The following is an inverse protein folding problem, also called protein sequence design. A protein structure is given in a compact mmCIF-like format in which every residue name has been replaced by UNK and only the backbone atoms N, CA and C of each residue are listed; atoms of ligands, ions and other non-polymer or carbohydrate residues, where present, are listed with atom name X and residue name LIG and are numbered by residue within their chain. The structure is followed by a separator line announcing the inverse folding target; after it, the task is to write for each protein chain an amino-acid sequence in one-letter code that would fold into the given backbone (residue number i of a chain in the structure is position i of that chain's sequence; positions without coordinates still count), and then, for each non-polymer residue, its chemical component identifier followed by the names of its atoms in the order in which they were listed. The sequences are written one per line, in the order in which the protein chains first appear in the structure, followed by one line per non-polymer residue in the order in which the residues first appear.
data_IF_592425470582
#
_entry.id   IF_592425470582
#
_cell.length_a   1.000
_cell.length_b   1.000
_cell.length_c   1.000
_cell.angle_alpha   90.00
_cell.angle_beta   90.00
_cell.angle_gamma   90.00
#
_symmetry.space_group_name_H-M   'P 1'
#
loop_
_entity.id
_entity.type
_entity.pdbx_description
1 polymer ?
#
# COMPACT_ATOMS: atom_id res chain seq x y z
N UNK A 1 2.09 -11.48 13.17
CA UNK A 1 0.63 -10.39 13.67
C UNK A 1 0.27 -10.57 11.83
N UNK A 2 -0.99 -10.50 12.16
CA UNK A 2 -1.85 -10.86 10.43
C UNK A 2 -2.85 -9.63 10.89
N UNK A 3 -3.14 -8.08 10.47
CA UNK A 3 -3.95 -6.85 10.49
C UNK A 3 -4.76 -7.33 9.25
N UNK A 4 -6.06 -7.67 9.09
CA UNK A 4 -6.71 -7.72 7.73
C UNK A 4 -7.64 -6.28 7.81
N UNK A 5 -7.82 -5.37 6.87
CA UNK A 5 -8.69 -4.12 6.25
C UNK A 5 -8.55 -3.01 8.02
N UNK A 6 -7.40 -2.93 8.43
CA UNK A 6 -6.73 -2.25 9.34
C UNK A 6 -7.67 -0.66 9.41
N UNK A 7 -7.95 -0.35 7.77
CA UNK A 7 -8.43 0.88 7.67
C UNK A 7 -9.45 1.04 7.09
N UNK A 8 -10.47 0.08 7.25
CA UNK A 8 -11.52 -0.04 7.01
C UNK A 8 -12.22 1.29 8.24
N UNK A 9 -13.18 2.36 7.42
CA UNK A 9 -13.89 3.45 8.11
C UNK A 9 -13.23 4.57 8.50
N UNK A 10 -11.98 4.40 8.45
CA UNK A 10 -10.74 5.78 8.42
C UNK A 10 -10.49 6.61 7.35
N UNK A 11 -10.18 8.02 7.58
CA UNK A 11 -9.60 8.79 6.22
C UNK A 11 -8.51 8.73 6.71
N UNK A 12 -7.33 9.68 5.83
CA UNK A 12 -6.19 10.18 5.46
C UNK A 12 -5.77 10.64 7.09
N UNK A 13 -5.69 10.99 7.51
CA UNK A 13 -5.01 11.22 8.54
C UNK A 13 -4.72 10.46 9.42
N UNK A 14 -5.68 10.03 9.77
CA UNK A 14 -5.66 8.46 11.05
C UNK A 14 -5.53 7.48 10.19
N UNK A 15 -5.49 7.57 8.76
CA UNK A 15 -4.57 6.00 8.04
C UNK A 15 -3.37 6.45 8.28
N UNK A 16 -2.75 7.57 8.13
CA UNK A 16 -1.58 7.74 8.08
C UNK A 16 -1.27 7.50 9.90
N UNK A 17 -1.64 7.98 10.57
CA UNK A 17 -0.70 7.12 11.96
C UNK A 17 -1.32 6.02 12.41
N UNK A 18 -1.60 5.00 11.59
CA UNK A 18 -2.32 4.07 11.98
C UNK A 18 -1.34 3.09 10.93
N UNK A 19 -0.74 3.63 10.31
CA UNK A 19 0.45 2.70 9.30
C UNK A 19 2.17 3.27 9.79
N UNK A 20 1.73 4.49 10.65
CA UNK A 20 3.03 4.85 11.01
C UNK A 20 3.18 3.96 12.39
N UNK A 21 2.11 3.33 13.04
CA UNK A 21 2.28 2.48 14.36
C UNK A 21 2.52 0.61 13.75
N UNK A 22 2.05 0.66 12.32
CA UNK A 22 2.07 -0.54 12.27
C UNK A 22 3.81 -0.64 11.65
N UNK A 23 4.23 -0.08 11.01
CA UNK A 23 5.93 0.38 10.80
C UNK A 23 6.59 -0.03 12.23
N UNK A 24 6.13 0.98 13.01
CA UNK A 24 6.85 0.87 13.96
C UNK A 24 7.08 -0.78 14.76
N UNK A 25 6.02 -1.50 14.81
CA UNK A 25 5.57 -2.65 15.11
C UNK A 25 6.43 -3.64 14.39
N UNK A 26 6.29 -3.34 12.86
CA UNK A 26 6.94 -4.14 11.80
C UNK A 26 8.67 -4.14 11.88
N UNK A 27 9.25 -2.91 12.91
CA UNK A 27 10.75 -3.58 12.78
C UNK A 27 11.21 -4.24 13.86
N UNK A 28 10.37 -4.65 14.91
CA UNK A 28 10.67 -6.04 15.63
C UNK A 28 9.86 -7.13 15.77
N UNK A 29 8.62 -7.02 14.95
CA UNK A 29 7.59 -8.30 14.62
C UNK A 29 7.62 -8.50 13.57
N UNK A 30 7.36 -9.95 12.74
CA UNK A 30 6.95 -10.41 11.90
C UNK A 30 5.38 -9.54 11.65
N UNK A 31 4.68 -8.60 10.15
CA UNK A 31 3.80 -7.86 10.71
C UNK A 31 3.17 -7.93 9.11
N UNK A 32 1.61 -8.49 8.91
CA UNK A 32 1.57 -8.38 7.49
C UNK A 32 -0.40 -7.89 7.52
N UNK A 33 -0.45 -6.70 6.87
CA UNK A 33 -1.23 -5.82 7.10
C UNK A 33 -2.17 -6.14 5.27
N UNK A 34 -3.23 -6.04 5.46
CA UNK A 34 -3.94 -5.92 4.23
C UNK A 34 -4.81 -4.03 4.15
N UNK A 35 -4.23 -3.55 3.09
CA UNK A 35 -4.78 -2.42 2.87
C UNK A 35 -4.96 -1.98 1.77
N UNK A 36 -6.53 -1.14 1.66
CA UNK A 36 -6.44 0.02 0.15
C UNK A 36 -5.80 1.05 0.37
N UNK A 37 -5.30 1.74 1.26
CA UNK A 37 -5.03 3.11 1.36
C UNK A 37 -3.81 3.70 1.40
N UNK A 38 -3.11 3.88 -0.22
CA UNK A 38 -1.60 4.21 0.03
C UNK A 38 -1.54 4.93 1.32
N UNK A 39 -1.98 5.58 1.81
CA UNK A 39 -0.97 6.04 2.70
C UNK A 39 -0.50 5.05 4.05
N UNK A 40 -1.26 3.78 4.69
CA UNK A 40 -0.90 2.63 5.18
C UNK A 40 0.07 1.95 4.39
N UNK A 41 -0.33 2.20 3.01
CA UNK A 41 1.00 0.94 2.11
C UNK A 41 2.09 1.58 2.14
N UNK A 42 1.99 2.92 2.25
CA UNK A 42 3.38 3.62 1.79
C UNK A 42 4.70 3.50 2.55
N UNK A 43 3.69 3.22 4.04
CA UNK A 43 4.45 2.54 5.91
C UNK A 43 5.34 1.33 5.68
N UNK A 44 4.97 0.31 4.52
CA UNK A 44 5.31 -0.74 4.63
C UNK A 44 6.76 -0.87 4.25
N UNK A 45 7.58 -2.02 4.88
CA UNK A 45 8.81 -2.16 4.66
C UNK A 45 8.40 -3.20 3.41
N UNK A 46 8.05 -4.15 3.04
CA UNK A 46 7.91 -4.34 1.94
C UNK A 46 6.29 -4.53 1.21
N UNK A 47 6.31 -3.98 0.19
CA UNK A 47 4.70 -4.35 -0.50
C UNK A 47 4.46 -5.10 -1.67
N UNK A 48 2.92 -6.19 -0.75
CA UNK A 48 2.97 -7.08 -2.07
C UNK A 48 1.69 -6.90 -2.85
N UNK A 49 1.66 -6.86 -4.06
CA UNK A 49 0.44 -6.59 -4.76
C UNK A 49 -0.25 -7.53 -4.92
N UNK A 50 -1.46 -7.53 -4.61
CA UNK A 50 -2.26 -8.62 -4.86
C UNK A 50 -3.25 -8.93 -6.18
N UNK A 51 -3.14 -9.27 -7.86
CA UNK A 51 -3.54 -9.47 -8.25
C UNK A 51 -4.73 -10.29 -8.79
N UNK A 52 -5.86 -10.51 -9.19
CA UNK A 52 -7.25 -11.16 -10.03
C UNK A 52 -7.14 -11.29 -11.60
N UNK A 53 -6.87 -12.35 -11.64
CA UNK A 53 -7.05 -12.43 -13.59
C UNK A 53 -8.61 -13.06 -13.68
N UNK A 54 -9.51 -12.35 -13.89
CA UNK A 54 -10.68 -13.03 -14.65
C UNK A 54 -10.65 -13.31 -15.82
N UNK A 55 -10.22 -14.87 -16.01
CA UNK A 55 -10.35 -14.94 -17.47
C UNK A 55 -11.43 -16.64 -17.10
N UNK A 56 -10.52 -17.70 -17.41
CA UNK A 56 -12.08 -19.00 -17.73
C UNK A 56 -11.68 -19.35 -16.09
N UNK A 57 -10.83 -19.06 -15.40
CA UNK A 57 -10.49 -19.51 -14.06
C UNK A 57 -9.87 -17.83 -12.93
N UNK A 58 -10.88 -17.76 -11.99
CA UNK A 58 -10.45 -16.56 -11.32
C UNK A 58 -8.81 -17.20 -10.74
N UNK A 59 -7.74 -16.28 -11.21
CA UNK A 59 -6.31 -16.97 -10.17
C UNK A 59 -6.34 -15.62 -10.02
N UNK A 60 -5.44 -15.52 -8.59
CA UNK A 60 -4.50 -14.50 -7.84
C UNK A 60 -3.57 -14.98 -7.50
N UNK A 61 -2.55 -13.65 -8.02
CA UNK A 61 -1.01 -13.48 -8.30
C UNK A 61 -0.70 -12.54 -7.42
N UNK A 62 0.79 -13.21 -6.51
CA UNK A 62 1.34 -12.05 -5.65
C UNK A 62 2.40 -11.62 -6.16
N UNK A 63 2.60 -10.36 -6.45
CA UNK A 63 3.85 -9.57 -6.67
C UNK A 63 4.48 -8.54 -5.54
N UNK A 64 5.42 -9.49 -5.46
CA UNK A 64 6.54 -8.17 -4.79
C UNK A 64 6.83 -6.88 -5.30
N UNK A 65 6.39 -5.55 -4.82
CA UNK A 65 6.59 -4.47 -5.73
C UNK A 65 8.38 -3.83 -5.42
N UNK A 66 8.86 -3.50 -6.53
CA UNK A 66 10.27 -3.21 -6.22
C UNK A 66 9.97 -1.38 -6.17
N UNK A 67 10.86 -0.39 -6.59
CA UNK A 67 10.77 1.05 -6.59
C UNK A 67 9.49 1.65 -7.16
N UNK A 68 10.05 1.24 -8.35
CA UNK A 68 9.45 2.38 -9.48
C UNK A 68 7.58 1.40 -9.60
N UNK A 69 7.55 0.21 -9.45
CA UNK A 69 6.08 -0.62 -9.32
C UNK A 69 5.24 -0.25 -8.02
N UNK A 70 6.06 -0.13 -6.71
CA UNK A 70 5.20 0.58 -5.68
C UNK A 70 5.20 1.83 -5.98
N UNK A 71 5.96 2.85 -6.63
CA UNK A 71 4.92 4.13 -7.09
C UNK A 71 4.00 3.90 -7.44
N UNK A 72 3.69 3.24 -9.06
CA UNK A 72 2.93 3.23 -10.23
C UNK A 72 1.38 2.43 -8.97
N UNK A 73 1.74 1.81 -8.02
CA UNK A 73 0.76 1.19 -7.38
C UNK A 73 0.29 1.92 -6.23
N UNK A 74 0.87 2.77 -5.39
CA UNK A 74 0.47 3.81 -4.83
C UNK A 74 -0.32 4.91 -5.73
N UNK A 75 0.29 5.11 -6.51
CA UNK A 75 -0.53 5.75 -7.64
C UNK A 75 -1.66 5.54 -7.65
N UNK A 76 -1.44 4.77 -8.30
CA UNK A 76 -3.17 4.03 -8.99
C UNK A 76 -4.17 3.53 -7.44
N UNK A 77 -3.78 3.73 -6.29
CA UNK A 77 -4.42 3.29 -5.09
C UNK A 77 -5.06 4.98 -4.41
N UNK A 78 -4.48 5.99 -4.81
CA UNK A 78 -4.26 7.37 -4.63
C UNK A 78 -5.54 8.13 -6.10
N UNK A 79 -4.92 7.92 -6.94
CA UNK A 79 -5.91 8.33 -7.86
C UNK A 79 -6.83 7.22 -8.70
N UNK A 80 -7.03 6.43 -8.38
CA UNK A 80 -7.97 5.35 -9.13
C UNK A 80 -7.31 4.75 -10.16
N UNK A 81 -8.20 4.81 -11.42
CA UNK A 81 -8.11 4.22 -13.14
C UNK A 81 -6.88 4.55 -13.25
N UNK A 82 -6.62 6.20 -13.68
CA UNK A 82 -5.73 6.29 -14.09
C UNK A 82 -4.21 6.79 -13.48
N UNK A 83 -3.23 6.63 -13.91
CA UNK A 83 -1.83 7.17 -13.36
C UNK A 83 -1.69 8.55 -14.16
N UNK A 84 -1.20 9.56 -13.31
CA UNK A 84 -0.90 11.00 -13.76
C UNK A 84 0.32 10.89 -13.07
N UNK A 85 1.11 11.83 -13.92
CA UNK A 85 2.98 12.75 -13.15
C UNK A 85 2.16 13.12 -11.62
N UNK A 86 0.58 13.74 -11.81
CA UNK A 86 0.64 14.45 -9.93
C UNK A 86 0.13 13.19 -9.12
N UNK A 87 -0.24 12.28 -9.50
CA UNK A 87 -0.04 10.96 -8.59
C UNK A 87 0.73 10.36 -8.55
N UNK A 88 1.88 10.19 -9.38
CA UNK A 88 3.52 9.35 -9.29
C UNK A 88 3.62 10.45 -8.18
N UNK A 89 4.20 11.78 -8.00
CA UNK A 89 4.57 12.84 -7.40
C UNK A 89 4.50 12.89 -6.05
N UNK A 90 2.52 12.24 -6.19
CA UNK A 90 2.35 12.18 -4.77
C UNK A 90 2.74 10.71 -4.10
N UNK A 91 2.70 9.91 -4.74
CA UNK A 91 3.32 8.55 -4.71
C UNK A 91 4.68 8.77 -3.76
N UNK A 92 5.62 9.09 -4.62
CA UNK A 92 6.64 9.48 -4.04
C UNK A 92 7.05 10.61 -2.71
N UNK A 93 5.95 11.20 -2.61
CA UNK A 93 6.16 12.28 -1.41
C UNK A 93 5.58 11.23 -0.24
N UNK A 94 4.93 10.45 -0.53
CA UNK A 94 4.39 9.52 0.70
C UNK A 94 5.60 8.42 1.00
N UNK A 95 6.40 7.98 -0.20
CA UNK A 95 7.45 6.91 0.26
C UNK A 95 8.40 8.10 0.80
N UNK A 96 8.69 9.20 0.60
CA UNK A 96 10.10 10.05 1.21
C UNK A 96 9.54 10.03 2.41
N UNK A 97 8.58 10.62 2.80
CA UNK A 97 8.33 10.97 4.33
C UNK A 97 8.33 9.86 4.90
N UNK A 98 8.51 8.47 4.46
CA UNK A 98 8.38 7.57 5.34
C UNK A 98 10.20 7.34 5.84
N UNK A 99 11.23 7.32 4.66
CA UNK A 99 12.22 7.19 5.09
C UNK A 99 13.11 8.46 5.64
#
# INVERSE_FOLDING_TARGET
LVFDEVDVGISGGTAQVVGELLRSLGQTQQLLAITHQAQVAAQAHQHILVQKHHQEQTESELLILTDSAQVDELARMSGGVIITDVTRDHARSLLSDVK
#
